data_IF_102691871253
#
_entry.id   IF_102691871253
#
_cell.length_a   1.000
_cell.length_b   1.000
_cell.length_c   1.000
_cell.angle_alpha   90.00
_cell.angle_beta   90.00
_cell.angle_gamma   90.00
#
_symmetry.space_group_name_H-M   'P 1'
#
loop_
_entity.id
_entity.type
_entity.pdbx_description
1 polymer ?
#
# COMPACT_ATOMS: atom_id res chain seq x y z
N UNK A 1 -1.51 -5.84 40.67
CA UNK A 1 -3.33 -6.25 40.11
C UNK A 1 -3.29 -5.85 38.67
N UNK A 2 -3.99 -6.45 37.71
CA UNK A 2 -3.96 -6.38 35.88
C UNK A 2 -3.84 -5.14 35.33
N UNK A 3 -3.61 -5.29 34.12
CA UNK A 3 -3.20 -5.79 32.51
C UNK A 3 -3.85 -5.21 31.69
N UNK A 4 -2.87 -5.67 30.90
CA UNK A 4 -2.89 -5.53 29.50
C UNK A 4 -3.39 -4.12 28.98
N UNK A 5 -2.16 -2.83 27.84
CA UNK A 5 -2.35 -1.82 27.87
C UNK A 5 -1.19 -1.68 26.11
N UNK A 6 -0.58 -3.09 26.14
CA UNK A 6 0.45 -2.90 24.88
C UNK A 6 0.04 -3.09 24.00
N UNK A 7 -1.19 -3.22 22.98
CA UNK A 7 -1.43 -3.85 22.14
C UNK A 7 -2.57 -2.58 21.05
N UNK A 8 -2.91 -1.83 21.20
CA UNK A 8 -3.88 -0.37 20.86
C UNK A 8 -2.86 0.67 20.15
N UNK A 9 -1.71 0.74 20.30
CA UNK A 9 -1.33 2.19 20.00
C UNK A 9 -0.14 1.82 18.68
N UNK A 10 -0.79 0.76 18.01
CA UNK A 10 -0.03 0.77 16.42
C UNK A 10 -0.82 0.34 15.12
N UNK A 11 -2.36 0.68 15.34
CA UNK A 11 -3.05 1.07 14.39
C UNK A 11 -3.05 2.44 13.93
N UNK A 12 -3.69 3.37 14.75
CA UNK A 12 -3.56 4.29 14.64
C UNK A 12 -2.48 5.50 13.70
N UNK A 13 -1.35 4.61 14.13
CA UNK A 13 -0.01 5.61 12.76
C UNK A 13 -0.19 4.82 11.69
N UNK A 14 -0.98 4.17 11.18
CA UNK A 14 -1.06 3.61 9.65
C UNK A 14 -1.93 4.16 8.85
N UNK A 15 -2.40 5.64 9.54
CA UNK A 15 -3.69 6.19 8.75
C UNK A 15 -2.68 7.38 8.14
N UNK A 16 -2.92 7.65 7.13
CA UNK A 16 -2.06 8.44 6.33
C UNK A 16 -2.30 8.56 4.17
N UNK A 17 -2.80 9.91 3.83
CA UNK A 17 -2.18 9.57 2.32
C UNK A 17 -1.60 8.43 1.97
N UNK A 18 -1.93 7.92 0.96
CA UNK A 18 -1.03 6.68 0.41
C UNK A 18 -1.30 7.28 -1.05
N UNK A 19 -0.16 7.80 -1.15
CA UNK A 19 -0.23 8.13 -2.67
C UNK A 19 0.40 7.51 -4.04
N UNK A 20 0.28 6.87 -5.02
CA UNK A 20 0.91 6.26 -5.59
C UNK A 20 1.59 7.10 -7.09
N UNK A 21 2.66 7.30 -7.66
CA UNK A 21 3.36 8.20 -8.61
C UNK A 21 2.64 7.09 -9.97
N UNK A 22 2.94 7.53 -11.59
CA UNK A 22 2.47 7.26 -12.07
C UNK A 22 3.86 6.12 -12.99
N UNK A 23 5.10 6.56 -11.87
CA UNK A 23 6.36 5.46 -12.22
C UNK A 23 6.02 4.25 -11.16
N UNK A 24 5.09 4.12 -10.25
CA UNK A 24 4.41 3.20 -9.25
C UNK A 24 5.41 3.32 -8.03
N UNK A 25 6.05 4.71 -7.88
CA UNK A 25 6.50 4.94 -6.95
C UNK A 25 5.38 5.29 -5.48
N UNK A 26 5.23 4.90 -4.38
CA UNK A 26 4.61 5.18 -3.16
C UNK A 26 4.74 6.53 -2.62
N UNK A 27 4.09 7.22 -1.87
CA UNK A 27 4.10 8.34 -0.70
C UNK A 27 3.40 7.49 0.28
N UNK A 28 3.95 7.37 1.51
CA UNK A 28 3.19 7.19 2.50
C UNK A 28 4.30 8.04 3.70
N UNK A 29 3.09 8.65 4.25
CA UNK A 29 3.86 9.18 5.51
C UNK A 29 4.94 10.66 5.33
N UNK A 30 5.04 11.57 4.09
CA UNK A 30 6.18 12.10 2.92
C UNK A 30 7.74 11.00 3.04
N UNK A 31 7.58 9.58 3.48
CA UNK A 31 8.57 8.88 2.83
C UNK A 31 8.08 8.22 1.52
N UNK A 32 8.79 7.95 0.73
CA UNK A 32 9.17 7.25 -0.86
C UNK A 32 9.09 5.91 -0.51
N UNK A 33 8.52 4.97 -1.21
CA UNK A 33 8.15 3.51 -1.14
C UNK A 33 7.84 3.43 -2.26
N UNK A 34 8.84 1.95 -2.49
CA UNK A 34 8.80 1.39 -3.81
C UNK A 34 7.76 0.03 -3.80
N UNK A 35 7.02 -0.15 -4.99
CA UNK A 35 6.66 -1.67 -5.08
C UNK A 35 8.18 -2.60 -5.14
N UNK A 36 7.68 -3.43 -4.26
CA UNK A 36 8.63 -4.74 -4.17
C UNK A 36 8.21 -6.19 -4.33
N UNK A 37 8.40 -6.12 -6.12
CA UNK A 37 7.89 -7.77 -6.74
C UNK A 37 6.40 -7.36 -6.67
N UNK A 38 5.36 -8.70 -6.90
CA UNK A 38 4.25 -8.40 -7.56
C UNK A 38 3.05 -8.26 -7.00
N UNK A 39 1.98 -7.77 -6.92
CA UNK A 39 1.03 -7.77 -5.51
C UNK A 39 0.23 -8.89 -5.78
N UNK A 40 -0.17 -9.36 -4.25
CA UNK A 40 -0.96 -10.16 -4.22
C UNK A 40 -2.56 -9.54 -4.94
N UNK A 41 -2.66 -9.95 -5.86
CA UNK A 41 -4.53 -9.15 -6.32
C UNK A 41 -5.57 -10.20 -5.56
N UNK A 42 -6.38 -9.77 -4.93
CA UNK A 42 -7.75 -10.49 -4.59
C UNK A 42 -8.87 -9.72 -5.41
N UNK A 43 -10.00 -9.78 -5.65
CA UNK A 43 -11.17 -9.26 -5.97
C UNK A 43 -12.03 -8.02 -5.30
N UNK A 44 -11.53 -8.16 -3.81
CA UNK A 44 -11.98 -6.72 -2.80
C UNK A 44 -10.69 -6.38 -2.05
N UNK A 45 -9.27 -6.61 -2.35
CA UNK A 45 -8.21 -6.27 -1.85
C UNK A 45 -7.25 -6.74 -2.71
N UNK A 46 -6.17 -5.69 -2.52
CA UNK A 46 -4.51 -6.54 -3.05
C UNK A 46 -3.33 -6.00 -1.82
N UNK A 47 -2.97 -7.07 -1.82
CA UNK A 47 -1.35 -7.42 -1.14
C UNK A 47 -0.82 -6.56 -1.97
N UNK A 48 0.14 -5.00 -0.94
CA UNK A 48 1.05 -4.40 -1.21
C UNK A 48 2.39 -4.85 -0.62
N UNK A 49 3.46 -5.15 -0.90
CA UNK A 49 4.80 -5.38 -0.44
C UNK A 49 5.47 -3.76 -1.14
N UNK A 50 5.71 -3.12 0.04
CA UNK A 50 6.25 -1.83 -0.41
C UNK A 50 7.36 -2.10 0.69
N UNK A 51 8.57 -1.23 -0.26
CA UNK A 51 10.05 -1.30 0.80
C UNK A 51 10.85 0.27 0.40
N UNK A 52 11.21 0.80 1.20
CA UNK A 52 11.90 2.36 1.34
C UNK A 52 13.04 2.43 1.24
N UNK A 53 13.57 3.28 0.65
CA UNK A 53 15.09 3.36 0.43
C UNK A 53 16.18 3.07 1.96
N UNK A 54 15.56 2.99 3.02
CA UNK A 54 16.28 2.99 4.28
C UNK A 54 15.83 1.19 4.71
N UNK A 55 15.62 0.51 3.45
CA UNK A 55 15.38 -0.61 3.69
C UNK A 55 14.55 -1.62 4.67
N UNK A 56 13.84 -0.33 5.55
CA UNK A 56 12.22 -0.61 6.20
C UNK A 56 11.24 -1.42 4.89
N UNK A 57 10.28 -2.44 5.07
CA UNK A 57 9.79 -3.40 4.64
C UNK A 57 8.26 -3.09 4.90
N UNK A 58 7.11 -2.67 4.25
CA UNK A 58 6.18 -2.58 4.99
C UNK A 58 4.89 -3.78 3.84
N UNK A 59 4.58 -4.49 4.34
CA UNK A 59 3.53 -5.07 3.69
C UNK A 59 2.20 -4.94 4.38
N UNK A 60 0.89 -4.36 3.31
CA UNK A 60 -0.67 -4.38 4.17
C UNK A 60 -0.92 -5.14 3.11
N UNK A 61 -2.70 -5.29 3.47
CA UNK A 61 -3.65 -5.32 2.69
C UNK A 61 -4.31 -3.77 2.05
N UNK A 62 -4.65 -3.58 1.39
CA UNK A 62 -5.38 -2.22 0.75
C UNK A 62 -6.67 -2.77 0.34
N UNK A 63 -7.33 -2.71 1.16
CA UNK A 63 -8.57 -2.88 0.90
C UNK A 63 -9.69 -1.79 0.11
N UNK A 64 -10.39 -2.79 -0.54
CA UNK A 64 -10.91 -1.49 -1.77
C UNK A 64 -11.78 -0.49 -1.36
N UNK A 65 -12.50 -0.77 0.08
CA UNK A 65 -12.93 0.02 0.50
C UNK A 65 -12.37 0.93 1.12
N UNK A 66 -10.91 1.14 1.29
CA UNK A 66 -10.12 1.61 1.93
C UNK A 66 -10.26 2.93 1.48
N UNK A 67 -10.88 3.49 -0.19
CA UNK A 67 -10.42 4.45 -0.99
C UNK A 67 -12.00 4.51 -1.76
N UNK A 68 -11.91 5.17 -2.43
CA UNK A 68 -13.14 5.71 -3.50
C UNK A 68 -12.82 4.72 -4.46
N UNK A 69 -13.82 3.94 -5.05
CA UNK A 69 -14.18 3.25 -6.27
C UNK A 69 -13.49 3.17 -7.28
N UNK A 70 -13.43 4.71 -7.74
CA UNK A 70 -12.54 5.22 -9.02
C UNK A 70 -11.19 5.04 -8.49
N UNK A 71 -10.47 5.37 -7.35
CA UNK A 71 -9.03 5.35 -6.85
C UNK A 71 -8.70 3.78 -7.44
N UNK A 72 -9.80 2.87 -7.16
CA UNK A 72 -9.64 1.60 -7.00
C UNK A 72 -9.36 0.84 -8.54
N UNK A 73 -10.13 1.31 -9.16
CA UNK A 73 -10.01 1.15 -10.60
C UNK A 73 -8.93 1.47 -11.31
N UNK A 74 -8.67 3.00 -10.54
CA UNK A 74 -6.90 3.35 -11.72
C UNK A 74 -6.22 2.84 -10.98
N UNK A 75 -5.77 2.55 -9.68
CA UNK A 75 -4.88 1.41 -9.05
C UNK A 75 -4.54 -0.06 -9.81
N UNK A 76 -5.99 -0.21 -10.21
CA UNK A 76 -5.99 -1.97 -11.00
C UNK A 76 -5.64 -1.97 -12.26
N UNK A 77 -5.91 -0.53 -13.22
CA UNK A 77 -5.59 -0.40 -14.56
C UNK A 77 -4.29 0.26 -14.51
N UNK A 78 -3.68 0.70 -13.63
CA UNK A 78 -2.44 1.08 -13.46
C UNK A 78 -1.15 -0.66 -13.49
N UNK A 79 -2.25 -0.86 -12.90
CA UNK A 79 -1.26 -2.16 -12.64
C UNK A 79 -1.38 -3.45 -13.34
N UNK A 80 -2.59 -3.40 -14.10
CA UNK A 80 -2.32 -4.38 -15.59
C UNK A 80 -2.04 -3.88 -16.77
N UNK A 81 -2.50 -2.39 -16.44
CA UNK A 81 -1.67 -1.91 -18.31
C UNK A 81 -0.29 -1.43 -18.28
N UNK A 82 -0.47 -0.40 -17.09
CA UNK A 82 0.99 0.33 -17.35
C UNK A 82 2.87 -0.72 -16.63
N UNK A 83 2.23 -1.37 -15.88
CA UNK A 83 3.40 -2.65 -15.39
C UNK A 83 3.79 -3.65 -16.29
N UNK A 84 3.01 -3.65 -17.96
CA UNK A 84 3.45 -5.20 -19.14
C UNK A 84 4.05 -3.71 -20.05
N UNK A 85 4.77 -2.30 -20.03
CA UNK A 85 5.92 -1.26 -20.28
C UNK A 85 7.05 -1.36 -19.81
N UNK A 86 7.78 -2.78 -19.37
CA UNK A 86 9.28 -2.24 -19.32
C UNK A 86 10.03 -3.96 -19.40
N UNK A 87 9.70 -4.18 -20.85
CA UNK A 87 10.93 -5.06 -21.43
C UNK A 87 12.26 -4.74 -21.69
#
# INVERSE_FOLDING_TARGET
MAGGAAGRRRFRERCGVLEVDAQGRWRWQQQSWRTRGNPGWLPFAVLLSLENAAGQRLRFWLMQDAMPAQDWRALRMHWFYCRSYSR
#
